data_IF_309731134927
#
_entry.id   IF_309731134927
#
_cell.length_a   1.000
_cell.length_b   1.000
_cell.length_c   1.000
_cell.angle_alpha   90.00
_cell.angle_beta   90.00
_cell.angle_gamma   90.00
#
_symmetry.space_group_name_H-M   'P 1'
#
loop_
_entity.id
_entity.type
_entity.pdbx_description
1 polymer ?
#
# COMPACT_ATOMS: atom_id res chain seq x y z
N UNK A 1 25.11 -15.59 24.68
CA UNK A 1 23.91 -15.43 24.46
C UNK A 1 23.02 -14.48 23.97
N UNK A 2 24.00 -13.87 23.23
CA UNK A 2 23.90 -12.53 22.89
C UNK A 2 24.07 -12.24 21.65
N UNK A 3 23.17 -12.60 20.79
CA UNK A 3 23.18 -12.65 19.17
C UNK A 3 21.36 -11.97 18.09
N UNK A 4 20.84 -12.27 19.03
CA UNK A 4 18.97 -12.02 18.18
C UNK A 4 18.97 -10.59 18.18
N UNK A 5 19.57 -9.76 19.13
CA UNK A 5 18.44 -8.26 19.61
C UNK A 5 19.44 -7.23 18.80
N UNK A 6 20.05 -7.17 17.81
CA UNK A 6 20.59 -6.44 16.98
C UNK A 6 19.39 -5.89 15.79
N UNK A 7 18.45 -5.50 16.56
CA UNK A 7 16.95 -4.83 16.29
C UNK A 7 17.96 -4.15 14.39
N UNK A 8 17.01 -4.69 13.30
CA UNK A 8 18.02 -4.25 12.04
C UNK A 8 17.33 -2.60 12.02
N UNK A 9 17.97 -1.88 12.17
CA UNK A 9 17.41 -0.52 12.52
C UNK A 9 16.80 -0.03 10.79
N UNK A 10 16.00 0.24 10.48
CA UNK A 10 15.18 0.61 9.57
C UNK A 10 16.37 1.97 8.80
N UNK A 11 16.87 1.39 7.83
CA UNK A 11 17.28 2.88 6.95
C UNK A 11 15.89 3.27 6.21
N UNK A 12 15.76 4.27 6.61
CA UNK A 12 14.46 5.37 5.70
C UNK A 12 15.33 5.40 4.56
N UNK A 13 16.29 6.24 4.35
CA UNK A 13 16.85 6.38 3.43
C UNK A 13 16.94 5.56 2.03
N UNK A 14 17.26 4.13 2.50
CA UNK A 14 17.66 3.04 1.47
C UNK A 14 15.78 3.02 1.34
N UNK A 15 14.84 3.01 2.50
CA UNK A 15 13.52 2.21 2.28
C UNK A 15 13.15 3.76 1.11
N UNK A 16 13.76 4.82 1.12
CA UNK A 16 12.64 5.96 0.74
C UNK A 16 13.02 6.01 -0.73
N UNK A 17 14.60 5.59 -1.23
CA UNK A 17 15.27 5.07 -2.56
C UNK A 17 14.11 4.34 -3.39
N UNK A 18 14.15 2.92 -2.60
CA UNK A 18 13.66 1.67 -3.26
C UNK A 18 12.21 2.14 -3.39
N UNK A 19 11.27 2.87 -2.58
CA UNK A 19 10.36 3.61 -3.05
C UNK A 19 10.10 4.33 -4.84
N UNK A 20 11.21 5.18 -4.14
CA UNK A 20 11.11 6.36 -5.33
C UNK A 20 11.80 5.77 -6.62
N UNK A 21 12.36 4.47 -6.52
CA UNK A 21 12.87 3.55 -7.67
C UNK A 21 11.48 2.38 -8.18
N UNK A 22 10.06 2.79 -7.35
CA UNK A 22 9.55 1.49 -7.62
C UNK A 22 9.12 0.14 -7.36
N UNK A 23 10.58 -0.37 -6.52
CA UNK A 23 10.65 -1.29 -5.75
C UNK A 23 9.77 -2.08 -5.12
N UNK A 24 8.48 -3.09 -5.51
CA UNK A 24 7.37 -3.46 -4.88
C UNK A 24 7.40 -4.27 -3.74
N UNK A 25 9.09 -4.42 -3.06
CA UNK A 25 9.43 -5.20 -1.63
C UNK A 25 9.73 -3.86 -0.64
N UNK A 26 9.87 -2.64 -1.45
CA UNK A 26 9.87 -1.20 -0.36
C UNK A 26 8.89 -0.71 -0.30
N UNK A 27 8.05 -0.94 -0.77
CA UNK A 27 6.49 -0.45 -0.92
C UNK A 27 5.96 -1.16 0.19
N UNK A 28 5.48 -2.82 0.08
CA UNK A 28 5.01 -3.70 1.12
C UNK A 28 5.78 -3.27 2.44
N UNK A 29 7.09 -3.26 2.56
CA UNK A 29 7.46 -2.66 3.98
C UNK A 29 7.32 -1.53 4.43
N UNK A 30 7.65 -0.14 3.27
CA UNK A 30 7.00 0.93 4.52
C UNK A 30 5.28 0.69 4.36
N UNK A 31 4.53 0.41 3.82
CA UNK A 31 3.18 -0.12 4.49
C UNK A 31 2.95 -0.10 5.55
N UNK A 32 4.00 -1.73 5.89
CA UNK A 32 4.11 -2.38 7.29
C UNK A 32 4.21 -1.22 7.91
N UNK A 33 5.71 -0.56 7.86
CA UNK A 33 5.79 0.37 8.81
C UNK A 33 5.14 1.34 9.41
N UNK A 34 3.94 2.14 8.14
CA UNK A 34 2.93 2.80 8.68
C UNK A 34 1.46 2.32 9.38
N UNK A 35 1.69 1.09 8.84
CA UNK A 35 0.12 0.38 9.84
C UNK A 35 0.59 0.03 10.83
N UNK A 36 1.79 -0.10 11.06
CA UNK A 36 2.31 -1.05 12.65
C UNK A 36 1.74 0.00 14.03
N UNK A 37 1.29 -0.91 14.98
CA UNK A 37 0.85 0.10 16.37
C UNK A 37 1.87 0.13 17.33
N UNK A 38 3.46 -0.55 16.92
CA UNK A 38 4.16 -0.28 17.68
C UNK A 38 4.67 1.46 18.15
N UNK A 39 4.78 1.79 19.48
CA UNK A 39 5.05 3.48 19.07
C UNK A 39 6.08 3.96 18.79
N UNK A 40 7.50 2.78 18.73
CA UNK A 40 8.85 3.29 18.02
C UNK A 40 9.01 3.76 16.58
N UNK A 41 7.56 2.55 15.82
CA UNK A 41 7.19 2.81 14.22
C UNK A 41 6.38 3.99 14.31
N UNK A 42 5.71 4.84 14.92
CA UNK A 42 5.51 5.80 14.72
C UNK A 42 6.26 7.12 13.85
N UNK A 43 6.77 7.66 14.86
CA UNK A 43 7.98 8.58 14.52
C UNK A 43 8.96 8.12 13.27
N UNK A 44 9.37 6.83 12.99
CA UNK A 44 9.79 6.36 11.50
C UNK A 44 8.70 5.83 10.79
N UNK A 45 7.58 6.34 10.75
CA UNK A 45 6.73 6.29 9.70
C UNK A 45 6.38 8.10 9.43
N UNK A 46 6.46 8.90 10.37
CA UNK A 46 6.32 10.09 10.16
C UNK A 46 7.53 10.89 9.19
N UNK A 47 8.69 10.28 9.92
CA UNK A 47 9.94 10.77 9.14
C UNK A 47 10.13 10.50 8.12
N UNK A 48 9.54 9.01 7.21
CA UNK A 48 9.59 8.43 6.20
C UNK A 48 8.50 9.14 5.36
N UNK A 49 7.66 9.63 5.52
CA UNK A 49 6.63 10.20 4.97
C UNK A 49 6.67 11.50 4.56
N UNK A 50 7.49 12.02 5.87
CA UNK A 50 8.01 13.46 5.67
C UNK A 50 8.83 13.77 4.37
N UNK A 51 9.84 12.52 4.73
CA UNK A 51 11.17 12.69 3.14
C UNK A 51 10.11 11.97 1.65
N UNK A 52 9.12 11.53 1.93
CA UNK A 52 8.24 11.13 0.27
C UNK A 52 7.46 12.09 -0.13
N UNK A 53 6.76 12.36 0.83
CA UNK A 53 5.77 14.16 0.59
C UNK A 53 6.02 14.98 -0.39
N UNK A 54 7.17 15.36 -0.81
CA UNK A 54 7.44 16.25 -2.09
C UNK A 54 7.53 15.27 -3.69
N UNK A 55 7.52 14.12 -3.62
CA UNK A 55 7.38 13.02 -4.65
C UNK A 55 5.83 12.61 -4.83
N UNK A 56 4.93 13.05 -3.66
CA UNK A 56 3.15 12.87 -4.08
C UNK A 56 2.44 13.61 -4.83
N UNK A 57 0.95 13.62 -4.76
CA UNK A 57 0.38 13.98 -5.52
C UNK A 57 0.44 14.42 -6.82
N UNK A 58 1.60 12.99 -7.73
CA UNK A 58 1.39 13.24 -9.14
C UNK A 58 0.25 12.29 -9.34
N UNK A 59 -0.99 11.68 -9.25
CA UNK A 59 -1.76 10.82 -9.24
C UNK A 59 -2.97 11.45 -9.16
N UNK A 60 -3.99 10.46 -9.96
CA UNK A 60 -5.32 10.65 -10.02
C UNK A 60 -5.96 10.06 -8.69
N UNK A 61 -6.73 10.33 -8.33
CA UNK A 61 -7.65 9.38 -6.95
C UNK A 61 -9.17 9.32 -7.55
N UNK A 62 -9.72 8.14 -7.36
CA UNK A 62 -10.78 8.08 -7.68
C UNK A 62 -11.69 7.33 -6.85
N UNK A 63 -12.72 7.75 -6.04
CA UNK A 63 -13.25 7.00 -5.18
C UNK A 63 -14.59 6.44 -5.79
N UNK A 64 -14.37 5.03 -5.27
CA UNK A 64 -15.99 4.22 -6.21
C UNK A 64 -16.52 3.48 -5.08
N UNK A 65 -17.58 3.71 -5.11
CA UNK A 65 -18.49 3.24 -3.75
C UNK A 65 -20.25 2.56 -4.61
N UNK A 66 -21.32 2.07 -3.68
CA UNK A 66 -22.08 1.63 -4.05
C UNK A 66 -22.32 -0.05 -3.38
N UNK A 67 -23.58 -0.19 -3.35
CA UNK A 67 -24.11 -1.50 -2.24
C UNK A 67 -23.44 -2.49 -2.86
N UNK A 68 -23.45 -3.50 -1.82
CA UNK A 68 -23.12 -5.11 -1.73
C UNK A 68 -23.85 -5.76 -3.34
N UNK A 69 -23.01 -6.18 -3.99
CA UNK A 69 -23.63 -6.58 -5.31
C UNK A 69 -23.80 -6.01 -6.67
N UNK A 70 -23.54 -4.59 -6.41
CA UNK A 70 -23.27 -3.55 -7.49
C UNK A 70 -22.19 -3.67 -8.22
N UNK A 71 -21.29 -5.01 -8.71
CA UNK A 71 -20.79 -5.23 -9.69
C UNK A 71 -19.19 -4.48 -9.36
N UNK A 72 -19.20 -3.48 -8.21
CA UNK A 72 -17.83 -2.75 -7.84
C UNK A 72 -16.27 -3.51 -8.20
N UNK A 73 -16.44 -4.58 -7.89
CA UNK A 73 -14.68 -5.52 -8.22
C UNK A 73 -14.64 -5.63 -9.50
N UNK A 74 -15.58 -6.09 -10.12
CA UNK A 74 -16.15 -6.46 -12.17
C UNK A 74 -15.59 -4.89 -12.50
N UNK A 75 -15.85 -4.02 -11.97
CA UNK A 75 -15.83 -2.54 -12.63
C UNK A 75 -14.40 -1.97 -12.43
N UNK A 76 -13.84 -2.17 -11.29
CA UNK A 76 -12.52 -2.06 -10.91
C UNK A 76 -11.29 -2.56 -11.68
N UNK A 77 -11.74 -3.77 -11.73
CA UNK A 77 -10.92 -4.87 -12.51
C UNK A 77 -10.71 -4.53 -14.26
N UNK A 78 -12.44 -4.49 -14.92
CA UNK A 78 -11.74 -4.38 -16.75
C UNK A 78 -11.39 -2.51 -16.69
N UNK A 79 -12.02 -2.01 -15.23
CA UNK A 79 -11.29 -0.32 -15.74
C UNK A 79 -9.65 -0.34 -15.58
N UNK A 80 -9.28 -0.78 -14.16
CA UNK A 80 -7.87 -0.92 -13.97
C UNK A 80 -6.38 -1.60 -15.32
N UNK A 81 -7.47 -2.68 -15.84
CA UNK A 81 -7.08 -3.06 -17.46
C UNK A 81 -7.40 -2.20 -18.35
N UNK A 82 -8.03 -1.74 -18.73
CA UNK A 82 -8.21 -1.05 -19.48
C UNK A 82 -7.30 0.83 -19.28
N UNK A 83 -7.12 0.97 -18.15
CA UNK A 83 -5.47 1.79 -17.99
C UNK A 83 -4.44 1.28 -18.32
N UNK A 84 -4.08 0.29 -17.22
CA UNK A 84 -3.09 -0.47 -17.73
C UNK A 84 -2.34 -0.66 -19.08
N UNK A 85 -3.64 -1.13 -19.95
CA UNK A 85 -3.45 -1.36 -21.39
C UNK A 85 -2.98 0.15 -22.46
N UNK A 86 -3.45 1.08 -21.36
CA UNK A 86 -2.92 2.20 -21.86
C UNK A 86 -1.44 3.14 -21.42
N UNK A 87 -0.79 2.27 -20.51
CA UNK A 87 0.50 2.34 -19.83
C UNK A 87 0.47 2.90 -18.82
N UNK A 88 -0.30 2.81 -17.94
CA UNK A 88 -0.97 3.87 -16.79
C UNK A 88 -0.58 2.88 -15.62
N UNK A 89 -0.10 3.07 -14.59
CA UNK A 89 0.73 2.36 -13.50
C UNK A 89 -1.48 2.38 -12.32
N UNK A 90 -1.91 1.68 -12.18
CA UNK A 90 -2.84 1.45 -11.28
C UNK A 90 -3.12 0.99 -9.92
N UNK A 91 -3.21 1.34 -8.89
CA UNK A 91 -2.79 1.00 -7.72
C UNK A 91 -4.28 0.78 -7.08
N UNK A 92 -5.43 -0.44 -6.23
CA UNK A 92 -6.48 0.05 -6.14
C UNK A 92 -6.04 -0.54 -4.22
N UNK A 93 -7.23 0.66 -3.57
CA UNK A 93 -6.49 0.54 -2.27
C UNK A 93 -8.35 0.55 -1.73
N UNK A 94 -8.63 -0.79 -0.82
CA UNK A 94 -9.80 -1.13 -0.19
C UNK A 94 -10.00 -0.34 0.86
N UNK A 95 -11.13 0.10 1.40
CA UNK A 95 -11.58 0.71 2.81
C UNK A 95 -12.63 0.12 3.11
N UNK A 96 -12.38 -0.43 4.26
CA UNK A 96 -13.50 -1.73 4.79
C UNK A 96 -13.59 -1.12 5.79
N UNK A 97 -15.04 -0.24 6.54
CA UNK A 97 -15.10 -0.15 7.74
C UNK A 97 -15.34 -1.23 8.84
N UNK A 98 -15.91 -2.33 8.42
CA UNK A 98 -15.99 -3.53 9.21
C UNK A 98 -14.92 -4.24 9.59
N UNK A 99 -13.90 -3.81 9.11
CA UNK A 99 -12.05 -4.45 8.92
C UNK A 99 -11.90 -4.60 10.68
N UNK A 100 -12.64 -3.10 11.21
CA UNK A 100 -12.31 -3.44 12.83
C UNK A 100 -12.43 -4.55 13.79
N UNK A 101 -13.29 -5.49 13.09
CA UNK A 101 -13.25 -6.50 14.17
C UNK A 101 -12.45 -7.80 13.54
N UNK A 102 -11.66 -7.47 12.44
CA UNK A 102 -10.58 -9.06 12.11
C UNK A 102 -9.52 -8.61 11.83
N UNK A 103 -9.14 -7.29 12.19
CA UNK A 103 -7.17 -6.73 12.40
C UNK A 103 -6.34 -6.43 11.20
N UNK A 104 -7.49 -6.11 9.97
CA UNK A 104 -7.01 -5.92 8.68
C UNK A 104 -6.16 -6.57 7.96
N UNK A 105 -7.16 -6.09 6.78
CA UNK A 105 -6.29 -7.55 5.31
C UNK A 105 -4.66 -7.03 5.27
N UNK A 106 -3.84 -7.50 5.73
CA UNK A 106 -2.63 -7.25 5.30
C UNK A 106 -1.69 -6.59 4.15
N UNK A 107 -2.71 -7.71 2.40
CA UNK A 107 -2.32 -7.90 1.34
C UNK A 107 -3.18 -9.00 0.72
N UNK A 108 -4.97 -8.86 0.97
CA UNK A 108 -4.57 -9.43 0.76
C UNK A 108 -6.54 -9.44 0.09
N UNK A 109 -6.91 -9.36 -1.49
CA UNK A 109 -7.35 -9.68 -2.37
C UNK A 109 -7.22 -9.94 -3.50
N UNK A 110 -5.77 -10.78 -3.66
CA UNK A 110 -5.78 -11.52 -5.15
C UNK A 110 -7.05 -12.17 -5.78
N UNK A 111 -7.97 -12.67 -5.16
CA UNK A 111 -8.46 -13.46 -5.58
C UNK A 111 -9.75 -13.14 -5.97
N UNK A 112 -9.88 -11.77 -6.32
CA UNK A 112 -11.36 -11.28 -7.05
C UNK A 112 -10.81 -10.20 -8.36
N UNK A 113 -9.37 -10.30 -8.59
CA UNK A 113 -8.99 -9.67 -9.91
C UNK A 113 -7.87 -10.42 -10.75
N UNK A 114 -8.29 -11.72 -11.23
CA UNK A 114 -7.78 -12.23 -12.02
C UNK A 114 -6.10 -11.40 -13.04
N UNK A 115 -6.78 -10.55 -13.69
CA UNK A 115 -6.48 -9.73 -14.85
C UNK A 115 -5.75 -8.72 -14.44
N UNK A 116 -5.34 -8.13 -13.33
CA UNK A 116 -4.60 -6.93 -13.07
C UNK A 116 -3.61 -7.73 -12.15
N UNK A 117 -2.30 -7.85 -12.81
CA UNK A 117 -1.17 -8.03 -12.45
C UNK A 117 0.18 -6.88 -12.51
#
# INVERSE_FOLDING_TARGET
MNDDQQQRQIDLDALARGLLAGERAALARAITLIESAAPQHRDLAQALLGRLMPHSGRSLRIGITGVPGAGKSTFIDSFGCALTARGKRVAVLAIDPSSSLSGGSILGDKTRMERLS
#
